data_IF_283972700201
#
_entry.id   IF_283972700201
#
_cell.length_a   1.000
_cell.length_b   1.000
_cell.length_c   1.000
_cell.angle_alpha   90.00
_cell.angle_beta   90.00
_cell.angle_gamma   90.00
#
_symmetry.space_group_name_H-M   'P 1'
#
loop_
_entity.id
_entity.type
_entity.pdbx_description
1 polymer ?
#
# COMPACT_ATOMS: atom_id res chain seq x y z
N UNK A 1 -7.13 -6.84 1.35
CA UNK A 1 -8.04 -7.95 2.12
C UNK A 1 -8.18 -9.13 0.99
N UNK A 2 -8.32 -8.51 -0.11
CA UNK A 2 -8.97 -9.64 -1.04
C UNK A 2 -8.03 -11.18 -1.85
N UNK A 3 -6.69 -10.11 -1.32
CA UNK A 3 -5.90 -11.28 -2.02
C UNK A 3 -4.86 -12.17 -1.04
N UNK A 4 -5.20 -12.24 -0.11
CA UNK A 4 -4.62 -12.89 0.67
C UNK A 4 -5.24 -14.16 1.15
N UNK A 5 -4.36 -15.40 0.73
CA UNK A 5 -5.45 -16.67 1.14
C UNK A 5 -5.65 -16.79 2.75
N UNK A 6 -6.75 -17.01 3.29
CA UNK A 6 -7.63 -17.18 4.13
C UNK A 6 -8.87 -17.89 4.33
N UNK A 7 -9.37 -18.17 4.78
CA UNK A 7 -10.43 -18.87 5.33
C UNK A 7 -11.78 -18.23 5.56
N UNK A 8 -11.81 -16.91 6.25
CA UNK A 8 -12.65 -16.13 6.49
C UNK A 8 -12.33 -14.79 5.86
N UNK A 9 -13.12 -13.79 5.50
CA UNK A 9 -12.75 -12.08 5.39
C UNK A 9 -12.57 -11.37 6.84
N UNK A 10 -13.19 -11.91 7.61
CA UNK A 10 -12.90 -11.54 9.26
C UNK A 10 -11.27 -11.73 9.72
N UNK A 11 -11.07 -12.81 9.52
CA UNK A 11 -9.23 -13.07 9.52
C UNK A 11 -8.28 -12.25 8.86
N UNK A 12 -8.81 -12.35 7.08
CA UNK A 12 -7.79 -11.52 6.24
C UNK A 12 -7.89 -10.33 7.13
N UNK A 13 -9.13 -9.22 7.31
CA UNK A 13 -9.26 -7.97 7.96
C UNK A 13 -8.02 -7.44 9.14
N UNK A 14 -8.59 -8.30 10.10
CA UNK A 14 -7.82 -8.67 11.42
C UNK A 14 -6.05 -8.67 11.46
N UNK A 15 -5.59 -9.72 9.84
CA UNK A 15 -4.83 -9.80 9.92
C UNK A 15 -3.70 -8.43 9.18
N UNK A 16 -4.50 -7.70 8.03
CA UNK A 16 -4.35 -6.67 7.47
C UNK A 16 -3.85 -5.25 8.57
N UNK A 17 -5.20 -5.37 9.25
CA UNK A 17 -5.05 -4.14 10.70
C UNK A 17 -3.60 -4.46 11.68
N UNK A 18 -3.63 -5.81 11.71
CA UNK A 18 -2.43 -6.02 12.81
C UNK A 18 -1.28 -5.49 11.82
N UNK A 19 -1.00 -5.90 10.45
CA UNK A 19 0.19 -5.62 10.06
C UNK A 19 0.64 -4.16 9.59
N UNK A 20 -0.70 -3.82 9.49
CA UNK A 20 -0.67 -1.93 9.00
C UNK A 20 -0.35 -1.12 10.36
N UNK A 21 -0.34 -1.69 11.64
CA UNK A 21 -0.13 -1.06 12.59
C UNK A 21 0.91 -1.15 12.80
N UNK A 22 1.85 -2.27 12.62
CA UNK A 22 3.09 -2.44 12.37
C UNK A 22 4.01 -1.98 11.29
N UNK A 23 3.17 -1.01 10.82
CA UNK A 23 3.63 -0.58 9.39
C UNK A 23 4.72 -1.61 8.15
N UNK A 24 3.42 -3.01 8.56
CA UNK A 24 4.31 -3.90 7.33
C UNK A 24 2.98 -4.12 6.48
N UNK A 25 2.86 -4.86 5.52
CA UNK A 25 2.26 -5.27 4.99
C UNK A 25 2.26 -4.74 3.26
N UNK A 26 1.46 -5.13 2.24
CA UNK A 26 0.98 -4.58 0.79
C UNK A 26 0.73 -2.99 0.94
N UNK A 27 -0.11 -2.70 2.01
CA UNK A 27 -0.85 -1.36 1.53
C UNK A 27 0.39 -0.12 2.20
N UNK A 28 1.49 -0.42 3.03
CA UNK A 28 2.73 0.27 3.41
C UNK A 28 3.24 0.46 2.29
N UNK A 29 4.01 -0.58 1.70
CA UNK A 29 4.79 -0.69 0.68
C UNK A 29 4.05 -0.13 -0.53
N UNK A 30 3.16 -0.07 -1.06
CA UNK A 30 2.24 0.20 -1.98
C UNK A 30 2.23 2.03 -1.82
N UNK A 31 2.50 2.56 -0.85
CA UNK A 31 1.70 3.71 -0.08
C UNK A 31 3.53 4.50 -0.34
N UNK A 32 4.30 3.82 0.23
CA UNK A 32 5.73 3.57 -0.11
C UNK A 32 6.29 3.97 -1.67
N UNK A 33 6.18 2.84 -2.50
CA UNK A 33 6.56 3.16 -3.77
C UNK A 33 5.46 3.93 -4.50
N UNK A 34 4.36 4.58 -4.28
CA UNK A 34 3.55 5.92 -5.07
C UNK A 34 4.47 6.71 -4.35
N UNK A 35 5.25 6.82 -3.31
CA UNK A 35 5.51 8.42 -2.89
C UNK A 35 6.88 8.80 -3.63
N UNK A 36 7.80 7.33 -3.48
CA UNK A 36 9.29 6.90 -4.51
C UNK A 36 9.15 7.60 -5.90
N UNK A 37 8.15 6.88 -6.47
CA UNK A 37 7.68 7.67 -7.68
C UNK A 37 7.20 8.92 -7.97
N UNK A 38 6.50 9.67 -7.30
CA UNK A 38 5.83 10.96 -7.13
C UNK A 38 7.61 11.29 -6.84
N UNK A 39 8.13 11.09 -6.45
CA UNK A 39 9.68 11.69 -6.19
C UNK A 39 10.30 11.56 -7.56
N UNK A 40 10.48 10.53 -8.49
CA UNK A 40 11.06 10.19 -9.35
C UNK A 40 10.59 10.66 -10.65
N UNK A 41 9.20 11.20 -10.53
CA UNK A 41 8.21 11.71 -12.05
C UNK A 41 8.14 13.24 -11.43
N UNK A 42 8.92 13.81 -10.75
CA UNK A 42 9.10 15.54 -10.24
C UNK A 42 9.56 16.17 -10.88
N UNK A 43 10.02 15.81 -11.88
CA UNK A 43 10.35 16.11 -13.36
C UNK A 43 9.05 16.27 -14.36
N UNK A 44 8.76 15.64 -14.10
CA UNK A 44 7.26 15.70 -15.01
C UNK A 44 6.24 16.56 -14.97
N UNK A 45 6.56 17.01 -13.25
CA UNK A 45 5.15 18.00 -13.28
C UNK A 45 4.93 19.47 -13.95
N UNK A 46 5.98 19.80 -14.90
CA UNK A 46 5.63 20.86 -15.52
C UNK A 46 5.23 20.22 -17.09
N UNK A 47 4.40 19.24 -17.00
CA UNK A 47 3.57 18.42 -18.25
C UNK A 47 1.85 18.56 -17.83
N UNK A 48 1.76 19.32 -16.69
CA UNK A 48 0.72 19.15 -16.11
C UNK A 48 -0.11 20.63 -16.28
N UNK A 49 0.20 21.29 -17.66
CA UNK A 49 -0.96 21.93 -18.56
C UNK A 49 -1.51 22.01 -19.58
#
# INVERSE_FOLDING_TARGET
ARKRSGKSMVERLAGELLDAANKRGATIKRREDVHKMAEANKAFAHYRW
#
